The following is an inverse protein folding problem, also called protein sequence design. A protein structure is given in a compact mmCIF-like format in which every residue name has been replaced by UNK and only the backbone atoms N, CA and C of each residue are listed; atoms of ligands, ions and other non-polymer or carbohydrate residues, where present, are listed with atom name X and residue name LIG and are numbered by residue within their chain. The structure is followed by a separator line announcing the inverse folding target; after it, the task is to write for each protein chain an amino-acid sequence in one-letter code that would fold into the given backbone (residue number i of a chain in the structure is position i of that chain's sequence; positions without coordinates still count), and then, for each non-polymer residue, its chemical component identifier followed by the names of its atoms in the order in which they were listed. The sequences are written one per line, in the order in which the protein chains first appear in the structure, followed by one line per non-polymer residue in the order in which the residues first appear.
data_IF_079189815792
#
_entry.id   IF_079189815792
#
_cell.length_a   1.000
_cell.length_b   1.000
_cell.length_c   1.000
_cell.angle_alpha   90.00
_cell.angle_beta   90.00
_cell.angle_gamma   90.00
#
_symmetry.space_group_name_H-M   'P 1'
#
loop_
_entity.id
_entity.type
_entity.pdbx_description
1 polymer ?
#
# COMPACT_ATOMS: atom_id res chain seq x y z
N UNK A 1 -10.66 -17.67 -0.05
CA UNK A 1 -9.63 -17.28 0.81
C UNK A 1 -9.18 -17.49 2.08
N UNK A 2 -8.57 -17.72 3.01
CA UNK A 2 -9.00 -18.10 4.52
C UNK A 2 -8.78 -16.82 5.36
N UNK A 3 -9.89 -16.69 6.27
CA UNK A 3 -9.95 -15.46 6.80
C UNK A 3 -8.62 -14.86 7.39
N UNK A 4 -7.70 -15.64 7.58
CA UNK A 4 -6.58 -15.17 8.07
C UNK A 4 -5.72 -14.12 6.78
N UNK A 5 -5.95 -14.83 5.87
CA UNK A 5 -5.46 -14.12 4.68
C UNK A 5 -6.42 -12.78 4.08
N UNK A 6 -7.42 -12.87 4.27
CA UNK A 6 -8.18 -11.67 4.35
C UNK A 6 -8.16 -10.68 5.59
N UNK A 7 -7.30 -11.00 6.62
CA UNK A 7 -6.99 -10.03 7.53
C UNK A 7 -5.63 -9.30 7.46
N UNK A 8 -5.05 -10.23 6.97
CA UNK A 8 -3.41 -9.61 6.46
C UNK A 8 -3.50 -8.76 5.39
N UNK A 9 -4.40 -8.86 4.48
CA UNK A 9 -4.67 -7.40 3.30
C UNK A 9 -5.56 -6.60 4.06
N UNK A 10 -6.26 -6.83 4.79
CA UNK A 10 -6.88 -5.56 5.37
C UNK A 10 -5.97 -4.28 6.30
N UNK A 11 -4.80 -5.29 7.10
CA UNK A 11 -3.68 -4.52 7.99
C UNK A 11 -2.87 -3.83 6.97
N UNK A 12 -2.65 -4.69 6.22
CA UNK A 12 -1.33 -4.14 5.08
C UNK A 12 -1.92 -2.43 3.78
N UNK A 13 -3.27 -2.88 4.04
CA UNK A 13 -4.00 -1.70 3.28
C UNK A 13 -4.41 -0.23 4.53
N UNK A 14 -4.12 -0.84 5.59
CA UNK A 14 -4.31 0.25 6.63
C UNK A 14 -2.97 0.68 6.98
N UNK A 15 -1.83 -0.24 7.20
CA UNK A 15 -0.57 0.48 7.28
C UNK A 15 -0.33 1.69 5.83
N UNK A 16 -0.68 0.91 4.71
CA UNK A 16 -0.52 1.48 3.73
C UNK A 16 -1.14 3.17 4.06
N UNK A 17 -2.08 2.83 3.80
CA UNK A 17 -3.16 4.30 4.52
C UNK A 17 -2.30 5.70 5.53
N UNK A 18 -2.13 4.83 6.79
CA UNK A 18 -1.66 5.36 7.86
C UNK A 18 -0.09 6.17 7.39
N UNK A 19 0.43 5.52 6.09
CA UNK A 19 1.90 6.01 5.95
C UNK A 19 1.79 7.30 4.86
N UNK A 20 1.16 6.33 3.73
CA UNK A 20 0.78 7.92 2.99
C UNK A 20 0.14 9.59 3.60
N UNK A 21 -1.13 9.04 4.56
CA UNK A 21 -1.21 10.10 5.67
C UNK A 21 0.10 11.32 6.10
N UNK A 22 0.56 10.01 6.78
CA UNK A 22 1.83 10.50 7.46
C UNK A 22 2.44 11.61 6.55
N UNK A 23 2.93 10.90 4.88
CA UNK A 23 3.88 11.45 3.99
C UNK A 23 3.19 12.92 3.77
N UNK A 24 2.07 13.17 3.72
CA UNK A 24 0.96 14.07 2.96
C UNK A 24 0.99 15.25 4.28
N UNK A 25 1.09 15.06 5.39
CA UNK A 25 1.04 15.44 6.38
C UNK A 25 2.55 16.63 6.41
N UNK A 26 3.51 15.41 6.70
CA UNK A 26 5.21 16.35 6.65
C UNK A 26 5.09 17.26 5.56
N UNK A 27 4.61 16.64 4.08
CA UNK A 27 4.95 17.74 3.20
C UNK A 27 3.86 18.97 3.19
N UNK A 28 2.62 18.77 3.76
CA UNK A 28 1.62 19.78 3.42
C UNK A 28 1.57 20.90 4.80
N UNK A 29 2.22 20.26 5.70
CA UNK A 29 2.69 21.15 7.16
C UNK A 29 3.86 21.93 7.47
N UNK A 30 3.78 22.87 8.39
CA UNK A 30 5.13 23.58 8.82
C UNK A 30 5.54 22.66 10.15
N UNK A 31 6.05 21.77 10.43
CA UNK A 31 6.76 20.78 11.11
C UNK A 31 8.03 21.31 11.37
N UNK A 32 7.98 21.54 12.91
CA UNK A 32 8.91 22.17 13.70
C UNK A 32 10.03 20.83 13.96
N UNK A 33 11.56 20.90 13.87
CA UNK A 33 12.81 20.53 13.82
C UNK A 33 12.77 19.06 14.86
N UNK A 34 12.34 19.45 15.80
CA UNK A 34 12.17 17.83 16.85
C UNK A 34 10.92 17.12 16.65
N UNK A 35 9.79 17.71 16.07
CA UNK A 35 8.56 16.58 15.55
C UNK A 35 9.65 15.59 14.08
N UNK A 36 10.11 16.59 13.49
CA UNK A 36 10.58 16.05 12.39
C UNK A 36 11.62 14.80 12.60
N UNK A 37 12.64 14.87 13.70
CA UNK A 37 13.39 13.97 14.18
C UNK A 37 12.91 13.10 14.72
N UNK A 38 12.07 12.99 15.56
CA UNK A 38 11.34 12.34 16.01
C UNK A 38 10.51 10.90 15.12
N UNK A 39 10.09 11.81 14.21
CA UNK A 39 9.13 10.98 12.90
C UNK A 39 9.97 10.43 12.37
N UNK A 40 11.41 10.60 12.12
CA UNK A 40 12.54 9.72 11.34
C UNK A 40 12.99 8.76 12.22
N UNK A 41 12.82 8.78 13.44
CA UNK A 41 13.57 7.70 14.51
C UNK A 41 12.33 6.56 14.65
N UNK A 42 10.93 7.14 14.53
CA UNK A 42 9.60 6.01 14.56
C UNK A 42 9.79 5.37 13.21
N UNK A 43 10.36 6.01 12.33
CA UNK A 43 10.41 5.57 10.77
C UNK A 43 11.21 4.30 10.72
N UNK A 44 12.38 4.99 11.10
CA UNK A 44 13.39 4.18 11.20
C UNK A 44 13.59 2.57 11.94
N UNK A 45 12.78 2.73 13.23
CA UNK A 45 12.85 1.69 14.19
C UNK A 45 11.38 0.69 13.58
N UNK A 46 10.76 1.17 12.81
CA UNK A 46 9.68 0.64 12.51
C UNK A 46 9.93 -0.28 11.39
N UNK A 47 10.68 0.71 10.13
CA UNK A 47 11.24 -0.12 9.07
C UNK A 47 12.08 -1.23 9.89
N UNK A 48 13.04 -1.07 10.81
CA UNK A 48 14.12 -2.32 11.26
C UNK A 48 13.10 -3.61 11.47
N UNK A 49 12.53 -3.30 12.36
CA UNK A 49 11.26 -4.39 12.44
C UNK A 49 10.62 -5.23 11.40
N UNK A 50 10.33 -4.28 10.56
CA UNK A 50 9.63 -5.07 9.44
C UNK A 50 10.52 -6.22 8.55
N UNK A 51 11.93 -5.42 8.25
CA UNK A 51 13.03 -6.09 7.75
C UNK A 51 13.72 -6.90 8.49
N UNK A 52 13.27 -7.67 9.94
CA UNK A 52 14.02 -9.01 10.46
C UNK A 52 12.68 -10.06 10.37
N UNK A 53 11.57 -9.36 9.33
CA UNK A 53 10.64 -10.49 9.08
C UNK A 53 11.08 -11.37 7.12
N UNK A 54 10.61 -12.54 7.17
CA UNK A 54 10.81 -13.51 6.13
C UNK A 54 10.28 -12.56 4.31
N UNK A 55 11.22 -12.27 3.56
CA UNK A 55 11.26 -11.15 2.56
C UNK A 55 10.15 -11.84 1.77
N UNK A 56 9.65 -11.08 1.50
CA UNK A 56 8.01 -11.72 0.05
C UNK A 56 8.99 -12.46 -1.04
N UNK A 57 8.20 -13.75 -1.59
CA UNK A 57 8.31 -13.61 -3.17
C UNK A 57 7.03 -13.40 -3.55
N UNK A 58 6.96 -12.86 -4.68
CA UNK A 58 6.07 -12.48 -5.68
C UNK A 58 6.16 -13.22 -7.06
N UNK A 59 6.17 -14.11 -7.48
CA UNK A 59 5.95 -14.78 -8.92
C UNK A 59 5.36 -14.13 -9.38
N UNK A 60 6.23 -12.93 -10.71
CA UNK A 60 5.78 -12.32 -11.75
C UNK A 60 4.70 -13.09 -12.71
N UNK A 61 4.76 -14.44 -12.55
CA UNK A 61 3.78 -15.03 -13.90
C UNK A 61 2.62 -14.96 -12.82
N UNK A 62 2.20 -15.34 -11.92
CA UNK A 62 0.98 -15.13 -11.09
C UNK A 62 0.21 -13.54 -10.99
N UNK A 63 0.95 -12.49 -10.76
CA UNK A 63 0.79 -11.15 -11.20
C UNK A 63 0.18 -10.88 -12.65
N UNK A 64 1.05 -10.97 -13.41
CA UNK A 64 0.39 -11.11 -15.15
C UNK A 64 -0.52 -11.62 -15.11
N UNK A 65 -0.52 -12.83 -15.10
CA UNK A 65 -2.05 -13.69 -15.25
C UNK A 65 -3.78 -13.05 -14.70
N UNK A 66 -3.66 -12.84 -13.64
CA UNK A 66 -4.39 -12.16 -13.02
C UNK A 66 -5.15 -10.65 -13.78
N UNK A 67 -4.24 -10.17 -14.44
CA UNK A 67 -4.49 -9.34 -15.33
C UNK A 67 -5.22 -9.37 -16.40
N UNK A 68 -5.02 -10.21 -17.40
CA UNK A 68 -5.60 -10.91 -18.75
C UNK A 68 -6.78 -11.45 -18.16
N UNK A 69 -7.10 -12.26 -17.31
CA UNK A 69 -7.86 -13.40 -16.96
C UNK A 69 -9.88 -13.06 -17.29
N UNK A 70 -10.12 -11.54 -16.40
CA UNK A 70 -11.77 -11.16 -17.22
C UNK A 70 -11.35 -9.19 -16.66
N UNK A 71 -11.65 -8.76 -17.52
CA UNK A 71 -12.19 -7.26 -17.33
C UNK A 71 -12.78 -7.17 -15.71
N UNK A 72 -12.59 -5.72 -15.29
CA UNK A 72 -13.72 -5.64 -14.47
C UNK A 72 -15.17 -5.65 -14.59
N UNK A 73 -16.25 -5.86 -13.84
CA UNK A 73 -17.49 -5.83 -14.09
C UNK A 73 -17.42 -3.73 -13.98
N UNK A 74 -18.66 -3.22 -14.87
CA UNK A 74 -18.71 -1.98 -14.93
C UNK A 74 -19.08 -1.22 -13.56
N UNK A 75 -18.39 -0.25 -12.75
CA UNK A 75 -18.54 0.45 -11.66
C UNK A 75 -17.16 -0.16 -10.91
N UNK A 76 -16.40 -1.08 -11.18
CA UNK A 76 -15.88 -2.22 -10.20
C UNK A 76 -14.65 -1.53 -10.14
N UNK A 77 -13.59 -1.61 -9.29
CA UNK A 77 -12.90 -0.38 -8.61
C UNK A 77 -11.55 -1.76 -9.65
N UNK A 78 -10.79 -0.84 -10.43
CA UNK A 78 -10.07 -0.99 -11.08
C UNK A 78 -8.65 -1.20 -10.11
N UNK A 79 -7.61 -1.88 -10.44
CA UNK A 79 -6.68 -2.14 -9.69
C UNK A 79 -5.37 -3.33 -10.33
N UNK A 80 -4.49 -3.10 -10.90
CA UNK A 80 -3.48 -4.07 -11.20
C UNK A 80 -3.22 -4.79 -10.50
N UNK A 81 -2.44 -4.73 -9.09
CA UNK A 81 -2.48 -5.39 -8.41
C UNK A 81 -2.26 -4.47 -6.63
N UNK A 82 -2.67 -5.17 -6.04
CA UNK A 82 -2.28 -4.50 -4.24
C UNK A 82 -1.29 -3.59 -4.14
N UNK A 83 -0.19 -3.72 -4.54
CA UNK A 83 0.77 -2.71 -4.52
C UNK A 83 1.41 -2.05 -5.12
N UNK A 84 0.40 -2.00 -6.27
CA UNK A 84 0.47 -0.91 -7.31
C UNK A 84 0.92 0.37 -7.73
N UNK A 85 2.01 0.65 -7.70
CA UNK A 85 2.71 2.18 -7.41
C UNK A 85 1.33 3.59 -7.93
N UNK A 86 0.19 2.65 -8.61
CA UNK A 86 -0.48 4.09 -9.36
C UNK A 86 -1.91 3.84 -8.21
N UNK A 87 -2.46 2.54 -8.57
CA UNK A 87 -3.47 2.41 -8.00
C UNK A 87 -3.79 1.24 -6.60
N UNK A 88 -2.90 0.58 -5.92
CA UNK A 88 -2.60 -0.41 -5.50
C UNK A 88 -2.75 0.36 -3.60
N UNK A 89 -3.99 -0.01 -3.12
CA UNK A 89 -3.87 -0.10 -1.97
C UNK A 89 -3.32 -0.37 -0.91
N UNK A 90 -2.24 -1.38 -0.87
CA UNK A 90 -1.24 -1.63 -0.02
C UNK A 90 0.03 -1.29 -0.16
N UNK A 91 0.24 -0.11 -1.36
CA UNK A 91 1.60 0.71 -1.50
C UNK A 91 1.39 1.85 -0.52
N UNK A 92 1.94 2.10 0.38
CA UNK A 92 2.68 3.30 0.33
C UNK A 92 3.16 4.23 0.11
N UNK A 93 3.94 4.04 -0.96
CA UNK A 93 4.62 4.76 -1.49
C UNK A 93 4.10 5.09 -3.53
N UNK A 94 2.45 4.50 -3.37
CA UNK A 94 2.02 4.54 -4.13
C UNK A 94 1.32 6.34 -4.52
N UNK A 95 0.57 6.82 -5.33
CA UNK A 95 -0.08 7.94 -5.46
C UNK A 95 -1.84 7.25 -4.80
N UNK A 96 -2.15 6.29 -4.77
CA UNK A 96 -3.11 5.94 -3.95
C UNK A 96 -4.56 6.00 -4.48
N UNK A 97 -4.65 6.44 -6.06
CA UNK A 97 -5.79 6.64 -6.95
C UNK A 97 -6.74 5.75 -7.09
N UNK A 98 -8.02 5.78 -6.35
CA UNK A 98 -9.33 4.93 -6.97
C UNK A 98 -9.82 5.38 -8.08
N UNK A 99 -9.73 3.91 -9.22
CA UNK A 99 -10.24 4.25 -10.24
C UNK A 99 -11.15 2.99 -10.35
N UNK A 100 -12.60 3.49 -11.28
CA UNK A 100 -13.42 2.49 -11.34
C UNK A 100 -13.25 2.48 -13.08
N UNK A 101 -14.20 1.44 -13.64
CA UNK A 101 -14.42 0.87 -15.10
C UNK A 101 -15.70 1.42 -15.07
N UNK A 102 -15.66 2.19 -16.03
CA UNK A 102 -16.93 3.30 -16.72
C UNK A 102 -17.15 2.62 -18.05
N UNK A 103 -18.21 2.15 -17.91
CA UNK A 103 -18.80 1.19 -19.41
C UNK A 103 -17.95 -0.31 -20.08
#
# INVERSE_FOLDING_TARGET
MSDVAMDLDRARGQAAAALRRLGHAVVGHEAGAALLVRIAELADATAAGVETQTARSRPVEVMKRRLWERPPADGAPMSHFPECVVSGQANPMGVGIHVRRDG
#
